data_IF_994442915721
#
_entry.id   IF_994442915721
#
_cell.length_a   1.000
_cell.length_b   1.000
_cell.length_c   1.000
_cell.angle_alpha   90.00
_cell.angle_beta   90.00
_cell.angle_gamma   90.00
#
_symmetry.space_group_name_H-M   'P 1'
#
loop_
_entity.id
_entity.type
_entity.pdbx_description
1 polymer ?
#
# COMPACT_ATOMS: atom_id res chain seq x y z
N UNK A 1 13.64 16.68 -18.32
CA UNK A 1 12.44 16.83 -19.35
C UNK A 1 11.07 15.51 -19.42
N UNK A 2 11.31 14.69 -18.10
CA UNK A 2 10.42 13.83 -18.29
C UNK A 2 9.23 13.97 -17.43
N UNK A 3 9.02 14.80 -16.56
CA UNK A 3 7.56 14.66 -15.58
C UNK A 3 6.57 14.87 -16.08
N UNK A 4 6.44 15.77 -17.47
CA UNK A 4 5.28 16.13 -18.37
C UNK A 4 4.40 15.26 -18.51
N UNK A 5 5.20 14.07 -18.81
CA UNK A 5 3.99 12.62 -19.66
C UNK A 5 3.79 12.29 -18.67
N UNK A 6 4.03 11.98 -17.15
CA UNK A 6 2.92 11.10 -16.33
C UNK A 6 1.47 12.31 -15.79
N UNK A 7 1.90 13.60 -16.11
CA UNK A 7 0.50 14.57 -15.96
C UNK A 7 -0.25 14.24 -17.02
N UNK A 8 0.05 14.44 -18.33
CA UNK A 8 -0.98 14.03 -19.22
C UNK A 8 -1.56 13.21 -19.15
N UNK A 9 -1.66 11.80 -18.23
CA UNK A 9 -2.26 10.93 -18.54
C UNK A 9 -2.97 10.54 -17.68
N UNK A 10 -2.66 11.87 -16.75
CA UNK A 10 -4.01 11.33 -15.34
C UNK A 10 -4.80 12.58 -15.54
N UNK A 11 -4.85 13.52 -16.95
CA UNK A 11 -5.91 14.33 -17.42
C UNK A 11 -6.43 14.09 -18.27
N UNK A 12 -6.30 12.68 -19.17
CA UNK A 12 -7.30 11.96 -20.05
C UNK A 12 -8.14 10.94 -19.29
N UNK A 13 -7.62 10.53 -17.76
CA UNK A 13 -9.05 9.61 -17.30
C UNK A 13 -10.04 10.71 -16.57
N UNK A 14 -10.29 11.90 -16.77
CA UNK A 14 -10.80 13.31 -16.18
C UNK A 14 -11.80 13.51 -16.93
N UNK A 15 -11.53 12.94 -18.32
CA UNK A 15 -13.43 12.98 -19.32
C UNK A 15 -14.40 11.93 -19.35
N UNK A 16 -14.38 10.83 -18.63
CA UNK A 16 -15.36 10.31 -18.52
C UNK A 16 -16.62 10.68 -18.52
N UNK A 17 -17.80 10.59 -19.35
CA UNK A 17 -18.79 11.55 -18.99
C UNK A 17 -19.96 10.61 -18.04
N UNK A 18 -20.58 12.26 -17.30
CA UNK A 18 -21.64 12.39 -16.30
C UNK A 18 -22.73 11.55 -16.60
N UNK A 19 -22.53 9.80 -16.38
CA UNK A 19 -23.03 8.93 -15.53
C UNK A 19 -23.20 8.48 -14.22
N UNK A 20 -22.45 9.44 -13.72
CA UNK A 20 -21.98 9.60 -12.36
C UNK A 20 -23.15 9.67 -11.23
N UNK A 21 -23.62 10.70 -11.53
CA UNK A 21 -24.72 11.11 -10.48
C UNK A 21 -25.61 10.69 -9.91
N UNK A 22 -26.14 9.21 -10.51
CA UNK A 22 -26.91 8.12 -9.76
C UNK A 22 -26.51 7.40 -8.70
N UNK A 23 -24.78 7.04 -9.38
CA UNK A 23 -23.74 5.95 -8.54
C UNK A 23 -23.18 6.51 -7.37
N UNK A 24 -22.97 8.23 -7.32
CA UNK A 24 -22.48 9.24 -6.25
C UNK A 24 -23.41 8.50 -5.13
N UNK A 25 -24.99 8.62 -4.95
CA UNK A 25 -25.88 8.25 -4.17
C UNK A 25 -25.91 6.61 -3.73
N UNK A 26 -25.01 5.94 -4.35
CA UNK A 26 -25.57 4.35 -4.16
C UNK A 26 -23.78 3.93 -3.59
N UNK A 27 -23.66 2.98 -2.82
CA UNK A 27 -22.31 2.65 -2.29
C UNK A 27 -21.78 2.97 -1.11
N UNK A 28 -20.93 2.22 -0.71
CA UNK A 28 -20.30 2.54 0.61
C UNK A 28 -19.62 4.54 1.22
N UNK A 29 -19.83 4.66 2.41
CA UNK A 29 -19.87 5.60 2.66
C UNK A 29 -18.45 6.41 2.24
N UNK A 30 -18.17 7.70 1.98
CA UNK A 30 -17.04 8.39 1.66
C UNK A 30 -15.88 7.84 3.08
N UNK A 31 -14.45 8.24 2.03
CA UNK A 31 -13.32 7.45 3.00
C UNK A 31 -13.07 5.80 3.37
N UNK A 32 -14.44 5.38 3.61
CA UNK A 32 -14.88 3.72 3.83
C UNK A 32 -14.11 2.33 2.66
N UNK A 33 -13.78 3.48 1.37
CA UNK A 33 -12.65 2.63 0.33
C UNK A 33 -11.30 2.55 0.78
N UNK A 34 -10.63 2.73 1.77
CA UNK A 34 -9.37 3.35 2.39
C UNK A 34 -8.33 4.14 0.92
N UNK A 35 -7.41 3.97 0.96
CA UNK A 35 -6.33 4.01 -0.40
C UNK A 35 -5.93 3.12 -0.62
N UNK A 36 -5.40 2.81 -1.93
CA UNK A 36 -4.21 2.08 -2.02
C UNK A 36 -3.04 1.60 -1.60
N UNK A 37 -2.58 1.13 -0.66
CA UNK A 37 -1.11 0.83 -0.75
C UNK A 37 -0.09 0.26 -1.36
N UNK A 38 0.99 0.49 -1.51
CA UNK A 38 2.23 0.06 -2.20
C UNK A 38 1.85 -1.12 -2.80
N UNK A 39 1.72 -2.36 -1.85
CA UNK A 39 1.52 -3.63 -2.77
C UNK A 39 0.03 -3.51 -3.35
N UNK A 40 -0.57 -2.25 -3.76
CA UNK A 40 -2.08 -2.39 -4.57
C UNK A 40 -3.04 -2.78 -4.19
N UNK A 41 -3.18 -3.64 -3.06
CA UNK A 41 -4.43 -4.15 -2.33
C UNK A 41 -4.92 -2.61 -1.53
N UNK A 42 -6.27 -2.30 -1.41
CA UNK A 42 -6.78 -1.60 -0.71
C UNK A 42 -6.60 -1.21 0.93
N UNK A 43 -6.42 0.05 1.47
CA UNK A 43 -5.71 -0.32 3.04
C UNK A 43 -5.49 1.16 3.28
N UNK A 44 -3.96 1.28 3.84
CA UNK A 44 -3.43 2.75 3.81
C UNK A 44 -2.39 2.96 2.61
N UNK A 45 -1.56 3.47 3.11
CA UNK A 45 -0.40 3.91 2.24
C UNK A 45 0.84 2.62 2.08
N UNK A 46 0.82 1.96 3.83
CA UNK A 46 2.10 1.13 3.74
C UNK A 46 1.37 -0.32 4.21
N UNK A 47 0.33 0.15 4.95
CA UNK A 47 -0.44 -1.57 5.31
C UNK A 47 -1.91 -1.71 4.08
N UNK A 48 -2.04 -2.81 3.68
CA UNK A 48 -3.68 -3.48 3.91
C UNK A 48 -4.52 -3.44 4.59
N UNK A 49 -5.52 -2.97 4.56
CA UNK A 49 -6.82 -3.40 5.21
C UNK A 49 -7.58 -4.17 5.36
N UNK A 50 -8.69 -4.49 6.07
CA UNK A 50 -9.62 -5.70 5.75
C UNK A 50 -10.62 -4.92 4.97
N UNK A 51 -10.49 -3.55 4.17
CA UNK A 51 -11.52 -3.25 3.26
C UNK A 51 -11.64 -3.65 1.83
N UNK A 52 -12.77 -3.45 1.32
CA UNK A 52 -12.53 -3.77 -0.42
C UNK A 52 -12.18 -2.64 -1.20
N UNK A 53 -11.34 -2.71 -2.55
CA UNK A 53 -11.29 -1.59 -3.00
C UNK A 53 -12.21 -1.33 -3.69
N UNK A 54 -12.31 0.26 -4.30
CA UNK A 54 -13.50 0.99 -4.51
C UNK A 54 -15.05 0.99 -3.52
N UNK A 55 -16.05 1.35 -4.21
CA UNK A 55 -17.02 1.63 -3.34
C UNK A 55 -18.59 0.99 -3.51
N UNK A 56 -18.32 -0.35 -4.14
CA UNK A 56 -19.09 -1.40 -4.56
C UNK A 56 -19.82 -2.18 -3.41
N UNK A 57 -21.33 -2.44 -3.04
CA UNK A 57 -21.93 -2.81 -2.09
C UNK A 57 -22.02 -4.66 -2.92
N UNK A 58 -23.43 -5.28 -2.18
CA UNK A 58 -23.30 -6.71 -2.28
C UNK A 58 -23.52 -6.60 -3.74
N UNK A 59 -23.36 -7.30 -4.68
CA UNK A 59 -23.54 -7.52 -6.14
C UNK A 59 -23.25 -6.22 -7.57
N UNK A 60 -22.72 -5.46 -6.57
CA UNK A 60 -21.75 -4.20 -7.30
C UNK A 60 -20.35 -4.83 -7.95
N UNK A 61 -19.65 -3.98 -8.52
CA UNK A 61 -18.19 -4.08 -8.61
C UNK A 61 -17.87 -2.48 -8.37
N UNK A 62 -16.80 -2.23 -7.85
CA UNK A 62 -16.31 -1.13 -7.66
C UNK A 62 -14.51 -1.10 -8.40
N UNK A 63 -13.64 0.01 -8.57
CA UNK A 63 -12.59 -0.34 -9.13
C UNK A 63 -11.61 0.62 -8.42
N UNK A 64 -10.66 0.92 -8.58
CA UNK A 64 -9.13 1.61 -8.27
C UNK A 64 -8.24 1.64 -9.20
N UNK A 65 -7.84 2.97 -9.47
CA UNK A 65 -6.30 3.00 -10.15
C UNK A 65 -5.45 4.20 -9.10
N UNK A 66 -4.56 4.09 -8.98
CA UNK A 66 -3.68 4.61 -7.93
C UNK A 66 -2.24 5.24 -8.62
N UNK A 67 -1.62 5.85 -7.87
CA UNK A 67 -0.06 6.62 -8.84
C UNK A 67 0.15 7.05 -6.92
N UNK A 68 1.53 6.37 -6.95
CA UNK A 68 2.08 6.64 -5.43
C UNK A 68 3.73 6.75 -5.65
N UNK A 69 4.20 7.65 -5.02
CA UNK A 69 5.83 8.15 -5.24
C UNK A 69 6.20 8.18 -3.53
N UNK A 70 7.19 7.76 -3.23
CA UNK A 70 7.65 8.03 -2.26
C UNK A 70 9.39 8.67 -2.50
N UNK A 71 9.44 10.13 -1.60
CA UNK A 71 10.54 10.49 -2.02
C UNK A 71 11.25 10.63 -0.68
N UNK A 72 12.94 9.69 -0.49
CA UNK A 72 13.68 9.71 0.13
C UNK A 72 15.31 10.69 -0.39
N UNK A 73 15.95 10.78 1.06
CA UNK A 73 16.83 11.45 0.57
C UNK A 73 17.94 10.81 -0.40
N UNK A 74 18.03 9.48 -0.19
CA UNK A 74 19.07 8.93 -1.09
C UNK A 74 17.80 8.05 -2.29
N UNK A 75 17.04 7.62 -2.43
CA UNK A 75 16.41 6.81 -2.69
C UNK A 75 14.94 7.10 -3.27
N UNK A 76 14.03 6.93 -4.18
CA UNK A 76 13.04 7.15 -4.71
C UNK A 76 11.74 6.15 -5.02
N UNK A 77 10.56 5.69 -4.64
CA UNK A 77 9.85 4.42 -4.72
C UNK A 77 8.79 5.13 -5.75
N UNK A 78 8.18 4.67 -7.34
CA UNK A 78 7.16 5.09 -7.88
C UNK A 78 6.56 3.61 -7.68
N UNK A 79 5.02 3.82 -7.36
CA UNK A 79 4.59 3.04 -7.17
C UNK A 79 3.01 2.97 -8.47
N UNK A 80 2.60 2.26 -9.49
CA UNK A 80 1.27 2.65 -9.81
C UNK A 80 0.53 0.74 -10.31
N UNK A 81 -1.18 1.28 -9.85
CA UNK A 81 -1.67 0.07 -9.83
C UNK A 81 -2.67 0.09 -9.78
N UNK A 82 -3.84 -0.87 -9.84
CA UNK A 82 -5.69 -1.15 -10.09
C UNK A 82 -5.92 -2.08 -9.01
N UNK A 83 -6.99 -2.33 -9.02
CA UNK A 83 -7.35 -3.21 -8.04
C UNK A 83 -9.31 -2.82 -8.52
N UNK A 84 -9.75 -4.30 -8.23
CA UNK A 84 -11.26 -4.18 -8.50
C UNK A 84 -11.80 -5.10 -7.68
N UNK A 85 -12.79 -4.74 -6.79
CA UNK A 85 -13.42 -5.35 -5.65
C UNK A 85 -15.10 -6.34 -6.33
N UNK A 86 -15.15 -6.92 -6.20
CA UNK A 86 -16.58 -7.70 -6.23
C UNK A 86 -17.35 -7.51 -4.97
N UNK A 87 -18.85 -6.95 -4.72
CA UNK A 87 -19.22 -7.56 -3.61
C UNK A 87 -19.33 -7.21 -2.42
N UNK A 88 -18.39 -6.19 -2.42
CA UNK A 88 -17.47 -5.93 -0.98
C UNK A 88 -16.84 -7.22 -0.02
N UNK A 89 -16.94 -8.03 -0.97
CA UNK A 89 -16.08 -9.11 -0.48
C UNK A 89 -14.97 -9.82 -1.04
N UNK A 90 -14.65 -9.40 -2.30
CA UNK A 90 -13.56 -9.91 -2.94
C UNK A 90 -12.92 -9.12 -3.73
N UNK A 91 -11.26 -8.82 -3.66
CA UNK A 91 -10.72 -8.25 -4.29
C UNK A 91 -9.59 -9.06 -5.27
N UNK A 92 -9.21 -8.30 -6.28
CA UNK A 92 -8.14 -8.32 -7.06
C UNK A 92 -7.25 -7.07 -7.62
N UNK A 93 -6.11 -7.11 -7.33
CA UNK A 93 -5.14 -6.11 -7.51
C UNK A 93 -3.98 -6.44 -8.04
N UNK A 94 -3.60 -5.36 -9.03
CA UNK A 94 -2.14 -5.39 -9.34
C UNK A 94 -1.68 -3.87 -9.24
N UNK A 95 0.05 -4.34 -9.00
CA UNK A 95 0.85 -3.17 -8.86
C UNK A 95 1.65 -3.63 -9.49
N UNK A 96 2.74 -2.27 -9.83
CA UNK A 96 4.36 -2.06 -10.19
C UNK A 96 5.24 -1.07 -9.05
N UNK A 97 5.46 -1.61 -9.16
CA UNK A 97 7.02 -0.99 -8.02
C UNK A 97 8.18 -0.82 -8.94
N UNK A 98 8.67 0.24 -8.63
CA UNK A 98 10.10 1.26 -9.79
C UNK A 98 10.78 1.69 -8.19
N UNK A 99 11.64 1.07 -8.11
CA UNK A 99 12.83 1.77 -7.08
C UNK A 99 14.19 1.99 -7.51
N UNK A 100 14.20 3.43 -7.50
CA UNK A 100 15.30 3.94 -7.63
C UNK A 100 16.47 4.19 -6.91
N UNK A 101 17.89 3.32 -7.36
CA UNK A 101 18.84 3.26 -6.08
C UNK A 101 19.56 4.57 -5.92
N UNK A 102 19.50 5.69 -6.60
CA UNK A 102 19.66 7.06 -6.18
C UNK A 102 21.19 7.03 -6.30
N UNK A 103 21.83 7.46 -4.98
CA UNK A 103 23.35 7.54 -4.33
C UNK A 103 24.37 6.24 -4.47
N UNK A 104 23.30 5.09 -3.81
CA UNK A 104 23.84 3.89 -4.11
C UNK A 104 24.81 3.35 -5.22
N UNK A 105 23.83 3.82 -6.34
CA UNK A 105 25.10 3.51 -7.56
C UNK A 105 26.25 3.62 -7.95
N UNK A 106 26.53 4.90 -7.74
CA UNK A 106 27.75 5.65 -7.48
C UNK A 106 28.52 4.95 -6.50
N UNK A 107 27.56 5.13 -5.20
CA UNK A 107 28.51 4.33 -4.21
C UNK A 107 28.93 3.28 -4.62
N UNK A 108 28.69 2.37 -4.95
CA UNK A 108 29.17 0.93 -5.01
C UNK A 108 28.97 0.35 -6.37
N UNK A 109 29.39 1.60 -7.35
CA UNK A 109 29.67 0.79 -8.95
C UNK A 109 28.12 -0.40 -9.17
N UNK A 110 27.18 0.20 -8.87
CA UNK A 110 25.82 -1.07 -9.38
C UNK A 110 25.57 -0.77 -10.87
N UNK A 111 25.37 -2.16 -11.45
CA UNK A 111 25.24 -2.08 -12.75
C UNK A 111 24.03 -1.48 -13.32
N UNK A 112 22.95 -1.57 -12.72
CA UNK A 112 21.51 -1.13 -12.58
C UNK A 112 21.48 0.18 -11.68
N UNK A 113 20.50 0.82 -12.36
CA UNK A 113 20.15 2.20 -11.05
C UNK A 113 18.56 2.24 -10.94
N UNK A 114 17.61 1.07 -11.30
CA UNK A 114 16.12 0.87 -10.67
C UNK A 114 15.70 -0.50 -10.63
N UNK A 115 15.31 -1.06 -9.50
CA UNK A 115 14.89 -2.43 -9.42
C UNK A 115 13.38 -2.04 -9.18
N UNK A 116 12.63 -2.92 -10.49
CA UNK A 116 11.59 -3.40 -10.67
C UNK A 116 10.78 -4.65 -9.84
N UNK A 117 9.27 -4.26 -9.37
CA UNK A 117 8.76 -5.19 -9.06
C UNK A 117 7.45 -5.51 -9.18
N UNK A 118 7.02 -6.80 -9.88
CA UNK A 118 4.95 -6.57 -10.12
C UNK A 118 4.68 -7.18 -8.77
N UNK A 119 3.69 -7.11 -8.53
CA UNK A 119 2.73 -7.60 -7.06
C UNK A 119 1.27 -8.09 -7.71
N UNK A 120 1.04 -9.15 -8.08
CA UNK A 120 -0.10 -9.24 -7.77
C UNK A 120 -1.26 -9.84 -6.76
N UNK A 121 -2.45 -9.34 -6.28
CA UNK A 121 -2.82 -9.54 -5.14
C UNK A 121 -4.23 -9.70 -5.54
N UNK A 122 -4.47 -11.03 -4.29
CA UNK A 122 -6.17 -11.23 -4.06
C UNK A 122 -6.60 -11.51 -2.29
N UNK A 123 -7.63 -10.64 -2.32
CA UNK A 123 -8.32 -10.25 -0.86
C UNK A 123 -9.35 -10.92 -0.94
N UNK A 124 -9.89 -11.67 0.12
CA UNK A 124 -11.64 -12.16 0.32
C UNK A 124 -11.63 -11.65 2.03
N UNK A 125 -13.12 -10.98 2.39
CA UNK A 125 -13.63 -10.63 3.15
C UNK A 125 -14.58 -11.81 3.86
N UNK A 126 -13.77 -11.99 5.09
CA UNK A 126 -14.30 -13.25 5.97
C UNK A 126 -15.81 -13.26 6.62
N UNK A 127 -15.51 -12.36 7.24
CA UNK A 127 -16.53 -11.95 8.36
C UNK A 127 -17.30 -10.50 8.51
N UNK A 128 -18.10 -9.92 9.45
CA UNK A 128 -17.63 -8.73 10.27
C UNK A 128 -17.74 -7.69 8.94
N UNK A 129 -17.92 -6.51 9.78
CA UNK A 129 -18.80 -5.19 9.29
C UNK A 129 -17.30 -4.29 9.53
N UNK A 130 -17.06 -3.25 8.52
CA UNK A 130 -16.29 -1.86 9.00
C UNK A 130 -17.04 -1.41 9.90
N UNK A 131 -18.29 -0.87 10.77
CA UNK A 131 -19.19 0.20 10.85
C UNK A 131 -20.16 -1.00 11.78
N UNK A 132 -20.94 -1.51 10.85
CA UNK A 132 -22.48 -1.85 11.87
C UNK A 132 -22.46 -3.03 12.34
N UNK A 133 -21.80 -4.17 12.42
CA UNK A 133 -21.44 -5.57 13.12
C UNK A 133 -20.87 -5.11 14.53
N UNK A 134 -21.00 -5.99 15.07
CA UNK A 134 -20.47 -6.35 16.60
C UNK A 134 -18.71 -6.62 16.00
N UNK A 135 -18.38 -7.14 15.43
CA UNK A 135 -17.07 -7.97 15.00
C UNK A 135 -16.44 -6.77 14.12
N UNK A 136 -15.34 -7.08 13.99
CA UNK A 136 -14.25 -6.37 13.07
C UNK A 136 -14.51 -6.91 11.43
N UNK A 137 -14.05 -5.90 10.40
CA UNK A 137 -14.28 -6.80 9.44
C UNK A 137 -12.87 -6.67 9.22
N UNK A 138 -12.95 -8.46 9.03
CA UNK A 138 -11.95 -9.57 9.22
C UNK A 138 -11.82 -9.78 6.99
N UNK A 139 -10.53 -10.29 6.99
CA UNK A 139 -9.80 -9.91 5.24
C UNK A 139 -8.63 -10.90 5.77
N UNK A 140 -8.22 -11.67 4.93
CA UNK A 140 -7.62 -12.29 4.63
C UNK A 140 -7.04 -12.30 2.80
N UNK A 141 -5.81 -11.88 2.47
CA UNK A 141 -4.93 -11.52 1.26
C UNK A 141 -3.91 -12.39 1.12
N UNK A 142 -3.50 -12.93 -0.36
CA UNK A 142 -2.42 -13.01 -1.26
C UNK A 142 -1.77 -12.51 -1.89
N UNK A 143 -0.31 -12.34 -1.91
CA UNK A 143 0.26 -11.18 -2.54
C UNK A 143 1.34 -12.24 -3.54
N UNK A 144 1.44 -12.14 -4.85
CA UNK A 144 2.07 -12.70 -5.08
C UNK A 144 3.67 -11.68 -5.66
N UNK A 145 4.32 -11.74 -5.46
CA UNK A 145 5.42 -10.19 -5.62
C UNK A 145 6.96 -11.34 -6.89
N UNK A 146 6.70 -10.43 -7.56
CA UNK A 146 8.06 -10.96 -8.27
C UNK A 146 8.98 -9.67 -8.88
N UNK A 147 10.28 -9.83 -8.67
CA UNK A 147 11.54 -8.85 -8.55
C UNK A 147 12.11 -9.31 -9.99
N UNK A 148 12.31 -8.15 -10.49
CA UNK A 148 12.15 -8.41 -12.45
C UNK A 148 14.02 -8.29 -12.28
N UNK A 149 14.53 -7.55 -11.34
CA UNK A 149 16.12 -7.01 -11.60
C UNK A 149 16.67 -7.84 -10.80
N UNK A 150 16.57 -8.97 -10.81
CA UNK A 150 17.35 -9.94 -9.55
C UNK A 150 18.68 -9.79 -9.26
N UNK A 151 19.66 -9.45 -10.39
CA UNK A 151 21.23 -9.40 -9.83
C UNK A 151 21.84 -8.54 -8.92
N UNK A 152 21.46 -7.36 -8.44
CA UNK A 152 21.67 -6.80 -7.44
C UNK A 152 21.21 -7.60 -6.20
N UNK A 153 19.96 -7.84 -5.89
CA UNK A 153 19.18 -8.95 -4.84
C UNK A 153 20.29 -10.19 -4.40
N UNK A 154 20.56 -10.86 -5.45
CA UNK A 154 21.42 -11.94 -5.39
C UNK A 154 22.86 -11.96 -5.03
N UNK A 155 23.19 -10.29 -4.99
CA UNK A 155 24.42 -10.45 -5.06
C UNK A 155 24.24 -9.79 -3.26
N UNK A 156 23.60 -9.38 -2.58
CA UNK A 156 23.83 -8.83 -1.50
C UNK A 156 22.86 -10.39 -1.21
N UNK A 157 22.85 -11.24 -0.76
CA UNK A 157 22.64 -12.13 -0.15
C UNK A 157 21.01 -13.40 -0.36
N UNK A 158 19.97 -11.98 -1.43
CA UNK A 158 18.63 -12.46 -1.04
C UNK A 158 18.55 -13.96 -2.04
N UNK A 159 17.85 -15.01 -1.59
CA UNK A 159 17.93 -16.50 -2.18
C UNK A 159 16.47 -16.65 -3.44
N UNK A 160 15.75 -15.72 -3.29
CA UNK A 160 14.31 -15.68 -4.43
C UNK A 160 14.39 -14.32 -5.20
N UNK A 161 14.35 -14.03 -6.25
CA UNK A 161 13.19 -13.31 -7.20
C UNK A 161 12.19 -13.35 -6.77
N UNK A 162 11.10 -14.28 -6.46
CA UNK A 162 9.87 -13.92 -6.43
C UNK A 162 9.37 -15.14 -4.57
N UNK A 163 8.32 -14.77 -4.64
CA UNK A 163 7.86 -15.43 -3.30
C UNK A 163 5.98 -14.86 -3.56
N UNK A 164 5.41 -15.85 -2.42
CA UNK A 164 3.71 -15.68 -1.68
C UNK A 164 3.98 -15.34 -0.74
N UNK A 165 3.17 -14.14 -0.48
CA UNK A 165 2.88 -13.99 1.52
C UNK A 165 1.47 -13.55 1.29
N UNK A 166 0.73 -13.78 2.48
CA UNK A 166 -0.09 -14.27 3.08
C UNK A 166 0.00 -12.97 4.30
N UNK A 167 -1.51 -12.33 4.63
CA UNK A 167 -1.70 -11.49 5.52
C UNK A 167 -3.33 -11.69 6.21
N UNK A 168 -3.64 -11.51 6.74
CA UNK A 168 -5.07 -11.35 7.84
C UNK A 168 -4.83 -10.22 8.47
N UNK A 169 -5.93 -8.90 7.91
CA UNK A 169 -6.28 -7.77 8.25
C UNK A 169 -7.42 -7.72 9.05
N UNK A 170 -7.84 -6.80 10.17
CA UNK A 170 -8.94 -6.18 10.92
C UNK A 170 -8.97 -5.19 10.77
N UNK A 171 -9.94 -4.40 10.31
CA UNK A 171 -10.46 -3.40 10.30
C UNK A 171 -11.59 -2.67 10.98
N UNK A 172 -11.85 -1.67 12.09
CA UNK A 172 -13.20 -1.47 12.38
C UNK A 172 -13.47 0.37 12.50
N UNK A 173 -14.59 0.64 12.07
CA UNK A 173 -15.08 2.33 12.54
C UNK A 173 -15.70 2.42 13.84
N UNK A 174 -14.93 2.85 14.77
CA UNK A 174 -15.81 3.16 15.80
C UNK A 174 -16.40 4.93 15.33
N UNK A 175 -17.54 4.71 15.51
CA UNK A 175 -18.50 6.02 15.88
C UNK A 175 -18.42 7.40 16.41
N UNK A 176 -17.64 7.99 16.90
CA UNK A 176 -17.43 9.09 17.69
C UNK A 176 -16.16 8.66 19.00
N UNK A 177 -15.70 7.74 18.20
CA UNK A 177 -14.42 7.20 19.08
C UNK A 177 -13.27 7.56 19.41
N UNK A 178 -13.16 9.06 18.87
CA UNK A 178 -11.74 9.78 19.30
C UNK A 178 -12.40 11.50 19.63
N UNK A 179 -12.75 11.76 20.69
CA UNK A 179 -13.53 12.77 21.11
C UNK A 179 -14.53 13.23 20.45
N UNK A 180 -15.48 12.40 19.80
CA UNK A 180 -16.23 12.81 18.80
C UNK A 180 -16.20 12.74 17.27
N UNK A 181 -14.63 12.19 16.92
CA UNK A 181 -14.62 12.42 15.98
C UNK A 181 -14.71 10.25 15.48
N UNK A 182 -14.68 10.31 14.33
CA UNK A 182 -14.98 8.94 14.12
C UNK A 182 -13.04 8.22 13.93
N UNK A 183 -13.10 7.18 14.57
CA UNK A 183 -11.66 6.42 15.13
C UNK A 183 -12.00 5.69 13.98
N UNK A 184 -10.54 4.81 12.91
CA UNK A 184 -10.42 4.11 12.36
C UNK A 184 -9.62 3.25 13.00
N UNK A 185 -9.71 1.53 13.27
CA UNK A 185 -8.42 1.13 13.64
C UNK A 185 -8.57 -0.28 12.90
N UNK A 186 -6.83 -0.11 12.23
CA UNK A 186 -6.45 -1.74 11.83
C UNK A 186 -5.55 -2.45 12.11
N UNK A 187 -5.66 -4.01 11.96
CA UNK A 187 -4.87 -4.42 13.16
C UNK A 187 -4.05 -5.73 11.91
N UNK A 188 -3.06 -6.15 11.50
CA UNK A 188 -2.85 -7.24 10.88
C UNK A 188 -1.67 -7.98 11.04
N UNK A 189 -1.60 -8.71 10.96
CA UNK A 189 -0.56 -10.10 10.83
C UNK A 189 0.05 -10.58 9.21
N UNK A 190 1.28 -10.63 8.66
CA UNK A 190 1.99 -11.46 7.70
C UNK A 190 2.87 -11.99 7.81
N UNK A 191 2.62 -13.10 6.63
CA UNK A 191 3.62 -14.25 6.49
C UNK A 191 4.65 -14.00 5.31
N UNK A 192 5.87 -14.02 6.31
CA UNK A 192 6.86 -12.97 4.66
C UNK A 192 7.83 -13.35 5.22
N UNK A 193 8.90 -13.55 3.89
CA UNK A 193 10.56 -13.51 3.90
C UNK A 193 10.91 -12.49 2.71
N UNK A 194 9.76 -11.42 2.78
CA UNK A 194 10.48 -10.35 1.55
C UNK A 194 11.45 -9.33 2.20
N UNK A 195 12.29 -9.07 1.54
CA UNK A 195 13.51 -8.08 1.71
C UNK A 195 13.16 -6.44 0.92
N UNK A 196 12.57 -5.59 2.00
CA UNK A 196 12.65 -4.03 1.38
C UNK A 196 11.16 -4.55 0.53
N UNK A 197 10.13 -5.34 1.40
CA UNK A 197 8.71 -5.57 0.40
C UNK A 197 8.88 -6.47 -0.53
N UNK A 198 10.12 -6.91 -0.48
CA UNK A 198 10.94 -8.14 -1.87
C UNK A 198 11.01 -7.44 -3.21
N UNK A 199 11.62 -6.15 -2.75
CA UNK A 199 12.31 -5.09 -3.77
C UNK A 199 14.17 -5.39 -3.61
N UNK A 200 14.66 -6.15 -2.69
CA UNK A 200 15.78 -7.02 -2.69
C UNK A 200 15.11 -8.07 -2.71
N UNK A 201 14.37 -8.69 -3.00
CA UNK A 201 14.09 -10.48 -3.17
C UNK A 201 13.82 -11.21 -2.03
N UNK A 202 13.39 -12.07 -1.91
CA UNK A 202 12.66 -13.01 -0.61
C UNK A 202 14.08 -13.98 -0.17
N UNK A 203 13.89 -13.80 1.12
CA UNK A 203 14.70 -14.91 1.78
C UNK A 203 15.96 -14.01 1.66
N UNK A 204 17.16 -15.27 2.64
CA UNK A 204 18.43 -14.41 2.44
C UNK A 204 19.53 -15.38 3.09
N UNK A 205 20.97 -14.74 3.10
CA UNK A 205 22.24 -16.07 3.33
C UNK A 205 21.92 -15.73 4.69
N UNK A 206 21.60 -14.92 5.48
CA UNK A 206 21.14 -14.78 7.12
C UNK A 206 20.13 -15.25 7.88
N UNK A 207 18.69 -15.65 7.00
CA UNK A 207 17.45 -16.46 6.65
C UNK A 207 16.85 -16.79 6.03
N UNK A 208 16.14 -17.72 5.79
CA UNK A 208 15.25 -17.97 4.59
C UNK A 208 14.03 -18.57 4.53
N UNK A 209 13.57 -18.55 6.00
CA UNK A 209 12.03 -18.94 6.76
C UNK A 209 11.83 -17.13 6.95
N UNK A 210 9.84 -17.77 6.64
CA UNK A 210 9.26 -16.55 6.33
C UNK A 210 9.13 -16.36 7.99
N UNK A 211 8.81 -15.29 8.52
CA UNK A 211 8.42 -14.59 9.74
C UNK A 211 6.76 -14.14 9.94
N UNK A 212 6.30 -13.90 10.49
CA UNK A 212 4.79 -13.50 11.19
C UNK A 212 5.31 -12.18 11.86
N UNK A 213 4.74 -11.32 10.93
CA UNK A 213 5.14 -9.72 10.90
C UNK A 213 3.88 -9.07 11.24
N UNK A 214 4.10 -7.78 12.04
CA UNK A 214 2.88 -7.22 12.93
C UNK A 214 2.53 -6.16 11.76
N UNK A 215 1.41 -5.71 11.32
CA UNK A 215 0.97 -4.12 10.34
C UNK A 215 0.16 -3.68 11.50
N UNK A 216 -0.59 -2.06 11.89
CA UNK A 216 -1.25 -1.71 11.91
C UNK A 216 -1.87 -0.31 11.13
N UNK A 217 -2.94 0.46 11.56
CA UNK A 217 -3.01 1.57 11.21
C UNK A 217 -3.94 2.12 11.98
N UNK A 218 -3.95 3.38 12.59
CA UNK A 218 -5.00 4.33 13.18
C UNK A 218 -5.32 5.45 12.76
N UNK A 219 -6.32 5.59 12.06
CA UNK A 219 -6.86 6.97 11.79
C UNK A 219 -7.94 7.41 12.26
N UNK A 220 -7.83 9.28 12.51
CA UNK A 220 -9.37 9.93 13.18
C UNK A 220 -9.61 10.52 12.01
N UNK A 221 -11.07 10.14 11.60
CA UNK A 221 -11.70 11.27 10.35
C UNK A 221 -12.53 12.29 10.68
N UNK A 222 -11.78 13.71 10.69
CA UNK A 222 -11.84 14.82 11.43
C UNK A 222 -13.39 15.46 10.91
N UNK A 223 -13.83 15.21 9.47
CA UNK A 223 -14.74 15.14 8.77
C UNK A 223 -14.81 14.04 7.50
N UNK A 224 -16.07 13.88 7.13
CA UNK A 224 -16.54 12.57 5.98
C UNK A 224 -15.21 13.13 4.66
N UNK A 225 -14.13 14.05 4.44
CA UNK A 225 -13.77 14.58 3.71
C UNK A 225 -11.83 14.53 4.19
N UNK A 226 -11.67 14.35 5.38
CA UNK A 226 -10.17 14.38 5.91
C UNK A 226 -10.36 13.70 6.81
N UNK A 227 -8.76 12.59 6.93
CA UNK A 227 -8.43 11.51 7.74
C UNK A 227 -6.90 12.12 8.30
N UNK A 228 -6.65 11.81 9.50
CA UNK A 228 -5.00 12.03 9.70
C UNK A 228 -5.09 10.62 10.19
N UNK A 229 -3.56 10.23 10.58
CA UNK A 229 -3.45 8.78 10.98
C UNK A 229 -2.10 8.36 10.72
N UNK A 230 -1.67 7.69 11.52
CA UNK A 230 -0.72 6.71 11.48
C UNK A 230 -0.44 5.61 11.28
N UNK A 231 0.40 4.80 10.43
CA UNK A 231 1.03 3.25 10.20
C UNK A 231 2.36 2.50 10.47
N UNK A 232 2.21 1.61 11.04
CA UNK A 232 3.53 0.82 11.01
C UNK A 232 3.25 -1.05 10.52
N UNK A 233 4.35 -1.07 9.70
CA UNK A 233 4.64 -2.28 9.31
C UNK A 233 6.31 -2.57 9.66
N UNK A 234 6.12 -4.04 10.43
CA UNK A 234 7.23 -4.79 10.79
C UNK A 234 8.13 -5.07 9.66
N UNK A 235 9.23 -5.53 9.57
CA UNK A 235 9.72 -6.36 8.52
C UNK A 235 11.00 -7.07 9.01
N UNK A 236 11.10 -8.38 7.80
CA UNK A 236 11.85 -9.59 8.59
C UNK A 236 13.14 -9.17 8.13
N UNK A 237 14.08 -9.20 9.27
CA UNK A 237 16.32 -9.21 8.48
C UNK A 237 16.34 -10.50 8.53
N UNK A 238 16.61 -11.01 7.64
CA UNK A 238 16.98 -11.77 6.36
C UNK A 238 18.51 -11.75 5.53
N UNK A 239 18.83 -10.71 5.47
CA UNK A 239 20.24 -10.49 4.67
C UNK A 239 21.42 -10.19 5.63
N UNK A 240 22.62 -10.24 5.53
CA UNK A 240 23.61 -9.96 6.48
C UNK A 240 24.15 -8.72 5.68
N UNK A 241 23.92 -8.68 4.58
CA UNK A 241 24.25 -7.33 4.01
C UNK A 241 23.72 -5.81 4.81
N UNK A 242 22.65 -5.96 5.14
CA UNK A 242 21.94 -4.80 5.39
C UNK A 242 20.96 -5.26 6.74
N UNK A 243 21.29 -4.68 7.68
CA UNK A 243 19.38 -4.53 8.68
C UNK A 243 18.62 -3.66 8.49
N UNK A 244 17.21 -4.86 8.66
CA UNK A 244 16.22 -3.81 8.31
C UNK A 244 15.31 -3.26 9.04
N UNK A 245 14.82 -2.09 8.88
CA UNK A 245 14.08 -1.27 9.94
C UNK A 245 12.61 -1.22 9.66
N UNK A 246 12.24 -1.35 10.32
CA UNK A 246 10.25 -1.24 10.50
C UNK A 246 10.17 -0.03 9.81
N UNK A 247 9.23 0.53 9.29
CA UNK A 247 8.41 1.20 8.27
C UNK A 247 7.30 2.01 9.38
N UNK A 248 6.98 2.89 9.31
CA UNK A 248 6.12 3.80 10.00
C UNK A 248 5.89 5.35 9.15
N UNK A 249 4.74 5.52 9.01
CA UNK A 249 4.33 7.00 8.85
C UNK A 249 3.11 7.59 9.44
N UNK A 250 3.21 9.26 9.36
CA UNK A 250 2.02 10.18 10.11
C UNK A 250 1.50 10.42 8.37
N UNK A 251 0.08 10.04 8.26
CA UNK A 251 -0.64 10.99 6.85
C UNK A 251 -1.81 11.74 7.30
N UNK A 252 -2.02 12.36 6.27
CA UNK A 252 -3.05 13.09 5.77
C UNK A 252 -3.75 12.81 4.73
N UNK A 253 -5.32 12.14 4.78
CA UNK A 253 -5.95 11.68 3.68
C UNK A 253 -6.47 12.89 3.44
N UNK A 254 -7.35 13.09 2.09
CA UNK A 254 -8.06 13.79 1.68
C UNK A 254 -9.13 13.40 0.22
N UNK A 255 -9.79 13.50 0.72
CA UNK A 255 -11.78 12.56 -0.12
C UNK A 255 -12.22 13.28 -0.90
N UNK A 256 -12.31 14.58 -1.47
CA UNK A 256 -13.44 15.39 -2.12
C UNK A 256 -14.38 14.62 -2.46
N UNK A 257 -14.16 13.80 -3.25
CA UNK A 257 -15.55 12.98 -3.49
C UNK A 257 -15.36 11.18 -3.54
N UNK A 258 -15.97 10.05 -3.73
CA UNK A 258 -16.11 8.71 -4.11
C UNK A 258 -15.18 8.47 -4.77
N UNK A 259 -14.76 9.48 -5.78
CA UNK A 259 -14.33 9.34 -7.31
C UNK A 259 -12.49 9.07 -7.05
N UNK A 260 -12.21 10.50 -5.69
CA UNK A 260 -10.74 10.83 -6.34
C UNK A 260 -10.55 10.68 -4.48
N UNK A 261 -9.28 10.30 -4.47
CA UNK A 261 -8.62 10.20 -2.89
C UNK A 261 -7.16 10.99 -3.00
N UNK A 262 -6.55 11.24 -2.18
CA UNK A 262 -5.16 11.91 -2.06
C UNK A 262 -4.50 11.51 -0.84
N UNK A 263 -3.44 11.22 -0.70
CA UNK A 263 -2.75 11.10 0.46
C UNK A 263 -1.20 11.12 0.68
N UNK A 264 -1.26 12.26 1.46
CA UNK A 264 0.25 12.73 1.82
C UNK A 264 0.88 12.30 3.06
N UNK A 265 1.77 11.82 3.35
CA UNK A 265 2.15 11.10 4.06
C UNK A 265 4.31 11.84 4.81
N UNK A 266 4.17 11.75 5.73
CA UNK A 266 5.62 11.50 6.22
C UNK A 266 6.17 10.14 6.57
N UNK A 267 6.85 9.23 5.80
CA UNK A 267 7.23 8.47 6.11
C UNK A 267 8.96 8.05 6.98
N UNK A 268 8.77 7.23 8.46
CA UNK A 268 9.86 6.81 8.47
C UNK A 268 10.34 5.65 8.07
N UNK A 269 11.58 5.14 7.23
CA UNK A 269 11.96 3.99 6.77
C UNK A 269 13.04 3.68 7.67
N UNK A 270 13.40 4.19 8.30
CA UNK A 270 14.98 3.89 8.84
C UNK A 270 16.09 3.60 8.15
N UNK A 271 16.92 2.20 7.78
CA UNK A 271 17.46 1.77 7.23
C UNK A 271 17.33 1.17 5.67
N UNK A 272 18.15 1.58 5.29
CA UNK A 272 17.17 0.77 3.26
C UNK A 272 18.82 0.48 3.13
N UNK A 273 18.98 -0.70 2.30
CA UNK A 273 20.43 -1.06 1.64
C UNK A 273 21.65 -0.47 2.15
N UNK A 274 21.58 -0.51 3.30
CA UNK A 274 23.18 0.17 4.41
C UNK A 274 23.07 1.68 4.28
N UNK A 275 22.35 2.62 3.88
CA UNK A 275 21.71 4.22 4.17
C UNK A 275 20.59 4.31 5.23
N UNK A 276 21.15 5.01 6.47
CA UNK A 276 20.52 5.31 7.33
C UNK A 276 19.71 6.69 7.55
N UNK A 277 19.17 6.85 8.37
CA UNK A 277 17.66 8.07 7.76
C UNK A 277 16.97 7.76 6.52
N UNK A 278 16.41 7.41 6.11
CA UNK A 278 15.43 7.23 4.67
C UNK A 278 14.31 7.37 5.26
N UNK A 279 14.52 8.65 5.87
CA UNK A 279 12.66 9.58 6.42
C UNK A 279 12.40 10.64 4.52
N UNK A 280 11.28 10.36 4.82
CA UNK A 280 10.73 11.29 3.42
C UNK A 280 9.11 11.40 3.46
N UNK A 281 8.98 12.13 2.36
CA UNK A 281 7.39 12.43 1.93
C UNK A 281 7.03 10.94 0.93
N UNK A 282 5.45 10.73 1.17
CA UNK A 282 5.09 9.39 0.51
C UNK A 282 4.03 10.72 0.11
N UNK A 283 3.54 10.97 -1.48
CA UNK A 283 2.62 11.23 -2.11
C UNK A 283 1.47 10.03 -3.18
N UNK A 284 0.34 9.92 -2.64
CA UNK A 284 -0.63 8.73 -3.20
C UNK A 284 -2.15 10.13 -3.60
N UNK A 285 -2.25 9.37 -5.20
CA UNK A 285 -3.15 9.96 -6.04
C UNK A 285 -4.16 8.51 -6.33
N UNK A 286 -5.43 8.64 -6.01
CA UNK A 286 -6.24 7.22 -6.35
C UNK A 286 -7.76 8.27 -7.43
N UNK A 287 -8.01 7.11 -8.00
CA UNK A 287 -9.18 7.56 -8.82
C UNK A 287 -10.05 5.62 -8.43
N UNK A 288 -11.27 6.35 -8.14
CA UNK A 288 -11.92 5.08 -7.86
C UNK A 288 -13.45 5.38 -8.99
N UNK A 289 -14.20 4.00 -8.65
CA UNK A 289 -15.54 3.45 -9.85
C UNK A 289 -16.36 3.12 -9.53
#
# INVERSE_FOLDING_TARGET
MRVTHILCWLMLAASAPVLADESARQGRLLATGGASSIDGAAGGGITPWAVIAGYGEAGQVGATVFATRVQLPDYRLDVAGAAVGYGNRVELSVARNRFDLGSLVHKLGLPENTLSQDVLGAKVRLFGDLIYDRLPQVSLGLEYKHQKDFLIPSLVGARRDEDVEGYLAASRLFLGGAFGYNLLVNAGVRYSRANELGLLGFGGDRRDSRSLLKEGSVAVLLNPRWAVGMEYREKPDNLSFAGESDWADLFVGWFPSKHVSVVLAYARLGEIATLDNQNGTYLSVQGAF
#
